data_IF_822933023495
#
_entry.id   IF_822933023495
#
_cell.length_a   1.000
_cell.length_b   1.000
_cell.length_c   1.000
_cell.angle_alpha   90.00
_cell.angle_beta   90.00
_cell.angle_gamma   90.00
#
_symmetry.space_group_name_H-M   'P 1'
#
loop_
_entity.id
_entity.type
_entity.pdbx_description
1 polymer ?
#
# COMPACT_ATOMS: atom_id res chain seq x y z
N UNK A 1 1.52 -28.95 14.27
CA UNK A 1 2.44 -28.59 13.22
C UNK A 1 3.88 -28.18 13.48
N UNK A 2 4.79 -28.45 12.65
CA UNK A 2 6.33 -27.68 13.66
C UNK A 2 6.26 -26.33 13.03
N UNK A 3 6.95 -25.54 14.24
CA UNK A 3 7.20 -24.07 14.38
C UNK A 3 7.69 -23.35 12.79
N UNK A 4 8.18 -24.71 11.92
CA UNK A 4 8.32 -24.01 10.74
C UNK A 4 7.48 -24.04 9.89
N UNK A 5 6.28 -24.27 10.04
CA UNK A 5 5.06 -24.77 9.18
C UNK A 5 4.63 -23.54 9.35
N UNK A 6 3.98 -23.17 10.55
CA UNK A 6 3.48 -21.84 10.88
C UNK A 6 3.81 -20.73 10.45
N UNK A 7 4.85 -20.41 10.80
CA UNK A 7 6.20 -19.55 10.44
C UNK A 7 5.73 -19.18 8.46
N UNK A 8 5.99 -20.06 7.54
CA UNK A 8 5.80 -20.16 6.34
C UNK A 8 4.54 -19.76 6.09
N UNK A 9 3.07 -20.04 6.68
CA UNK A 9 2.27 -19.45 6.40
C UNK A 9 1.85 -18.22 6.78
N UNK A 10 2.62 -17.55 8.35
CA UNK A 10 3.06 -16.33 8.40
C UNK A 10 3.17 -15.33 7.25
N UNK A 11 4.64 -15.75 6.19
CA UNK A 11 4.78 -15.36 5.37
C UNK A 11 4.36 -15.07 4.58
N UNK A 12 3.29 -16.22 4.08
CA UNK A 12 2.73 -16.74 2.98
C UNK A 12 1.55 -15.22 3.33
N UNK A 13 0.74 -14.88 4.03
CA UNK A 13 -0.48 -14.17 4.55
C UNK A 13 0.56 -13.07 4.19
N UNK A 14 1.63 -12.66 4.64
CA UNK A 14 2.23 -11.43 4.86
C UNK A 14 2.17 -10.92 2.90
N UNK A 15 2.67 -11.65 2.43
CA UNK A 15 2.96 -11.16 0.70
C UNK A 15 1.63 -11.28 0.54
N UNK A 16 0.39 -11.91 0.29
CA UNK A 16 -0.71 -11.73 -0.17
C UNK A 16 -1.17 -10.03 0.48
N UNK A 17 -1.24 -9.75 1.60
CA UNK A 17 -1.54 -8.69 2.25
C UNK A 17 -0.34 -7.42 1.64
N UNK A 18 0.65 -7.78 1.06
CA UNK A 18 1.77 -6.88 0.66
C UNK A 18 1.02 -5.35 0.58
N UNK A 19 1.51 -4.34 0.71
CA UNK A 19 1.18 -2.86 0.48
C UNK A 19 1.06 -2.74 -0.85
N UNK A 20 1.53 -3.28 -2.29
CA UNK A 20 1.75 -2.86 -3.13
C UNK A 20 0.91 -3.59 -4.11
N UNK A 21 0.06 -5.18 -3.45
CA UNK A 21 -0.63 -5.62 -3.55
C UNK A 21 -2.14 -4.95 -3.32
N UNK A 22 -2.14 -4.99 -2.23
CA UNK A 22 -3.37 -3.77 -1.75
C UNK A 22 -3.62 -2.58 -2.59
N UNK A 23 -2.55 -1.93 -2.39
CA UNK A 23 -2.75 -0.56 -3.56
C UNK A 23 -3.42 -0.42 -5.05
N UNK A 24 -2.94 -2.33 -5.76
CA UNK A 24 -3.19 -1.94 -7.20
C UNK A 24 -4.74 -2.70 -6.87
N UNK A 25 -5.46 -3.39 -5.70
CA UNK A 25 -6.87 -3.74 -5.55
C UNK A 25 -7.57 -2.89 -5.63
N UNK A 26 -6.87 -2.14 -4.50
CA UNK A 26 -8.17 -1.06 -4.02
C UNK A 26 -8.09 0.15 -5.62
N UNK A 27 -7.04 0.27 -6.59
CA UNK A 27 -7.03 0.91 -7.53
C UNK A 27 -7.86 0.46 -8.56
N UNK A 28 -7.73 -0.88 -8.84
CA UNK A 28 -8.72 -1.90 -9.86
C UNK A 28 -10.33 -1.90 -9.22
N UNK A 29 -10.17 -1.79 -7.93
CA UNK A 29 -11.42 -1.67 -7.76
C UNK A 29 -12.12 -0.34 -7.69
N UNK A 30 -12.00 0.88 -7.39
CA UNK A 30 -12.09 2.18 -7.61
C UNK A 30 -12.33 2.48 -9.46
N UNK A 31 -11.71 2.05 -9.86
CA UNK A 31 -11.95 2.37 -11.59
C UNK A 31 -12.30 1.81 -12.23
N UNK A 32 -12.78 0.42 -12.17
CA UNK A 32 -13.67 -0.51 -12.85
C UNK A 32 -14.70 -0.82 -12.01
N UNK A 33 -14.79 -1.33 -10.75
CA UNK A 33 -15.91 -2.00 -10.10
C UNK A 33 -16.64 -0.68 -8.95
N UNK A 34 -16.22 0.71 -8.90
CA UNK A 34 -16.92 1.79 -8.66
C UNK A 34 -18.17 2.26 -9.42
N UNK A 35 -18.95 3.12 -8.67
CA UNK A 35 -20.53 3.58 -9.54
C UNK A 35 -19.87 4.94 -9.85
N UNK A 36 -18.31 4.75 -9.81
CA UNK A 36 -17.53 6.07 -10.00
C UNK A 36 -17.65 6.71 -11.65
N UNK A 37 -17.87 7.55 -12.61
CA UNK A 37 -17.90 7.89 -13.86
C UNK A 37 -16.31 8.80 -13.97
N UNK A 38 -15.43 7.27 -14.67
CA UNK A 38 -14.33 8.31 -15.03
C UNK A 38 -13.87 7.94 -16.46
N UNK A 39 -13.64 8.75 -16.88
CA UNK A 39 -12.92 9.15 -18.26
C UNK A 39 -11.60 8.01 -18.21
N UNK A 40 -11.68 7.75 -19.72
CA UNK A 40 -9.90 6.88 -20.18
C UNK A 40 -9.80 6.11 -18.75
N UNK A 41 -10.65 5.13 -18.70
CA UNK A 41 -10.16 4.17 -17.17
C UNK A 41 -8.99 3.34 -17.12
N UNK A 42 -8.23 2.83 -18.56
CA UNK A 42 -7.13 2.31 -18.60
C UNK A 42 -6.04 3.20 -18.25
N UNK A 43 -5.95 4.34 -18.81
CA UNK A 43 -5.04 5.46 -19.10
C UNK A 43 -4.92 5.78 -17.20
N UNK A 44 -5.53 6.13 -16.52
CA UNK A 44 -5.53 6.48 -15.12
C UNK A 44 -5.51 5.15 -14.56
N UNK A 45 -5.98 4.35 -14.76
CA UNK A 45 -5.48 3.23 -14.07
C UNK A 45 -4.25 2.45 -14.45
N UNK A 46 -3.33 2.86 -15.57
CA UNK A 46 -1.71 2.57 -15.35
C UNK A 46 -1.43 3.63 -15.05
N UNK A 47 -1.67 5.11 -14.59
CA UNK A 47 -0.85 5.75 -14.25
C UNK A 47 -1.06 5.79 -12.37
N UNK A 48 -2.02 5.52 -11.86
CA UNK A 48 -2.38 4.96 -10.55
C UNK A 48 -1.40 3.39 -10.43
N UNK A 49 -0.99 2.75 -10.74
CA UNK A 49 -0.51 1.27 -11.01
C UNK A 49 0.61 1.67 -10.91
N UNK A 50 1.26 2.85 -11.56
CA UNK A 50 2.59 2.74 -12.02
C UNK A 50 3.64 3.59 -10.76
N UNK A 51 2.49 4.71 -10.41
CA UNK A 51 2.86 5.51 -9.57
C UNK A 51 2.65 4.94 -7.88
N UNK A 52 1.91 3.84 -7.52
CA UNK A 52 1.37 3.63 -5.95
C UNK A 52 1.85 2.30 -6.35
N UNK A 53 2.42 1.30 -7.53
CA UNK A 53 2.83 -0.24 -7.14
C UNK A 53 4.11 -0.04 -8.14
N UNK A 54 3.97 0.22 -9.22
CA UNK A 54 5.26 -0.19 -10.24
C UNK A 54 6.89 0.25 -9.19
N UNK A 55 7.16 1.62 -9.67
CA UNK A 55 7.64 2.21 -8.84
C UNK A 55 8.57 2.27 -7.91
N UNK A 56 7.60 2.39 -7.01
CA UNK A 56 7.84 1.44 -5.33
C UNK A 56 8.64 0.39 -5.32
N UNK A 57 7.98 -0.72 -6.13
CA UNK A 57 8.46 -1.78 -5.87
C UNK A 57 10.08 -2.03 -6.76
N UNK A 58 10.45 -1.00 -8.39
CA UNK A 58 11.43 -0.62 -8.88
C UNK A 58 12.32 -0.19 -7.65
N UNK A 59 12.10 0.78 -6.72
CA UNK A 59 12.74 1.84 -6.11
C UNK A 59 13.62 0.55 -5.26
N UNK A 60 12.39 -0.82 -4.46
CA UNK A 60 13.03 -1.61 -3.15
C UNK A 60 13.91 -2.19 -4.29
N UNK A 61 13.96 -2.50 -5.27
CA UNK A 61 14.87 -3.50 -5.67
C UNK A 61 16.15 -3.07 -5.83
N UNK A 62 15.93 -1.24 -6.68
CA UNK A 62 17.09 -0.79 -6.70
C UNK A 62 18.07 -0.28 -5.70
N UNK A 63 17.30 0.32 -4.40
CA UNK A 63 17.89 0.12 -2.74
C UNK A 63 18.58 -1.26 -2.37
N UNK A 64 18.04 -2.12 -2.69
CA UNK A 64 18.03 -3.92 -2.53
C UNK A 64 19.67 -4.14 -3.11
N UNK A 65 20.05 -3.67 -4.57
CA UNK A 65 20.90 -4.22 -5.50
C UNK A 65 22.01 -3.26 -5.23
N UNK A 66 21.97 -1.99 -4.80
CA UNK A 66 22.48 -0.89 -4.18
C UNK A 66 23.42 -1.17 -2.77
N UNK A 67 23.18 -2.49 -1.71
CA UNK A 67 23.19 -2.49 -0.76
C UNK A 67 22.82 -1.66 0.64
N UNK A 68 21.78 -0.45 0.35
CA UNK A 68 20.80 0.28 0.96
C UNK A 68 20.29 0.15 1.88
N UNK A 69 19.54 -1.01 1.44
CA UNK A 69 18.42 -1.92 2.22
C UNK A 69 19.26 -3.50 2.65
N UNK A 70 18.83 -3.97 3.65
CA UNK A 70 19.03 -5.70 4.07
C UNK A 70 18.18 -6.65 3.24
N UNK A 71 16.59 -6.20 3.33
CA UNK A 71 15.85 -7.12 2.59
C UNK A 71 15.01 -5.97 2.04
N UNK A 72 14.19 -6.82 1.37
CA UNK A 72 12.93 -5.85 0.42
C UNK A 72 11.74 -5.48 1.64
N UNK A 73 11.94 -6.12 2.29
CA UNK A 73 10.52 -5.70 3.84
C UNK A 73 10.83 -4.37 4.15
N UNK A 74 12.34 -4.55 3.92
CA UNK A 74 13.11 -3.11 4.90
C UNK A 74 12.63 -3.31 6.47
N UNK A 75 12.92 -4.42 6.92
CA UNK A 75 12.89 -5.27 8.15
C UNK A 75 13.24 -4.21 9.20
N UNK A 76 14.69 -3.70 9.20
CA UNK A 76 14.96 -2.42 10.19
C UNK A 76 14.27 -1.50 10.27
N UNK A 77 13.93 -0.45 11.06
CA UNK A 77 13.65 0.85 11.10
C UNK A 77 14.02 1.99 10.48
N UNK A 78 15.09 1.98 10.35
CA UNK A 78 16.05 3.02 9.57
C UNK A 78 16.22 3.09 8.27
N UNK A 79 16.35 1.84 7.76
CA UNK A 79 15.97 1.30 6.11
C UNK A 79 14.64 1.52 5.31
N UNK A 80 13.52 1.46 6.28
CA UNK A 80 12.34 2.48 5.68
C UNK A 80 12.35 3.94 5.29
N UNK A 81 13.12 4.54 6.04
CA UNK A 81 12.76 5.77 5.65
C UNK A 81 13.31 6.45 4.30
N UNK A 82 14.22 6.07 3.16
CA UNK A 82 14.21 6.20 2.29
C UNK A 82 13.35 5.55 1.47
N UNK A 83 12.73 4.49 1.46
CA UNK A 83 11.71 3.88 0.30
C UNK A 83 10.42 4.90 0.74
N UNK A 84 10.32 5.29 1.81
CA UNK A 84 9.00 5.81 2.37
C UNK A 84 9.10 7.26 1.86
N UNK A 85 10.12 7.64 1.66
CA UNK A 85 10.16 9.10 1.50
C UNK A 85 10.11 9.27 -0.19
N UNK A 86 10.48 7.91 -1.03
CA UNK A 86 10.43 8.14 -2.61
C UNK A 86 8.88 7.58 -2.70
N UNK A 87 8.86 6.95 -1.94
CA UNK A 87 6.76 6.78 -1.73
C UNK A 87 5.88 7.92 -2.08
N UNK A 88 6.08 8.83 -0.99
CA UNK A 88 5.52 10.07 -1.03
C UNK A 88 5.53 10.58 -2.20
N UNK A 89 7.41 11.01 -2.82
CA UNK A 89 7.54 11.53 -3.77
C UNK A 89 6.19 11.05 -5.27
N UNK A 90 6.32 9.80 -5.45
CA UNK A 90 5.83 8.93 -6.41
C UNK A 90 4.09 9.01 -6.15
N UNK A 91 3.30 8.80 -4.85
CA UNK A 91 2.16 9.87 -4.70
C UNK A 91 2.13 10.78 -4.89
N UNK A 92 2.94 12.19 -5.24
CA UNK A 92 3.08 13.43 -5.29
C UNK A 92 3.12 13.71 -6.86
N UNK A 93 3.69 12.45 -7.46
CA UNK A 93 3.89 12.92 -8.93
C UNK A 93 2.78 12.08 -9.92
N UNK A 94 2.14 11.41 -9.00
CA UNK A 94 0.98 10.66 -9.28
C UNK A 94 0.00 11.64 -8.99
N UNK A 95 -0.42 12.04 -7.89
CA UNK A 95 -1.48 13.42 -7.95
C UNK A 95 -1.35 14.38 -8.52
N UNK A 96 -0.07 14.78 -9.38
CA UNK A 96 0.13 15.90 -9.77
C UNK A 96 -0.40 15.48 -11.54
N UNK A 97 0.04 14.11 -11.95
CA UNK A 97 -0.10 13.87 -13.24
C UNK A 97 -1.42 13.66 -13.40
N UNK A 98 -2.63 13.12 -12.73
CA UNK A 98 -3.53 12.62 -12.72
C UNK A 98 -4.80 14.49 -12.55
N UNK A 99 -4.12 15.10 -11.75
CA UNK A 99 -4.67 16.93 -11.96
C UNK A 99 -4.64 17.37 -12.79
N UNK A 100 -3.32 17.28 -13.61
CA UNK A 100 -3.06 17.68 -15.07
C UNK A 100 -3.71 17.32 -16.28
N UNK A 101 -4.45 15.56 -16.06
CA UNK A 101 -5.17 15.33 -17.03
C UNK A 101 -6.39 15.36 -16.86
N UNK A 102 -6.78 16.27 -15.54
CA UNK A 102 -8.51 16.65 -15.22
C UNK A 102 -9.04 15.34 -14.87
N UNK A 103 -8.14 14.37 -14.16
CA UNK A 103 -8.98 13.46 -13.64
C UNK A 103 -10.10 13.30 -12.73
N UNK A 104 -10.80 12.20 -12.67
CA UNK A 104 -11.85 12.20 -11.90
C UNK A 104 -11.74 12.80 -10.07
N UNK A 105 -12.22 13.78 -9.59
CA UNK A 105 -11.62 14.57 -8.45
C UNK A 105 -11.29 13.57 -7.19
N UNK A 106 -12.15 12.01 -7.02
CA UNK A 106 -12.40 11.33 -5.85
C UNK A 106 -10.67 10.81 -6.26
N UNK A 107 -10.47 10.24 -7.49
CA UNK A 107 -8.90 9.05 -7.94
C UNK A 107 -7.92 9.93 -7.12
N UNK A 108 -7.93 11.52 -8.03
CA UNK A 108 -6.96 12.59 -7.39
C UNK A 108 -6.53 12.71 -5.63
N UNK A 109 -7.85 12.67 -4.84
CA UNK A 109 -7.65 12.30 -3.82
C UNK A 109 -7.37 11.40 -2.68
N UNK A 110 -7.44 10.09 -3.40
CA UNK A 110 -7.17 9.05 -2.90
C UNK A 110 -5.45 9.45 -3.03
N UNK A 111 -4.98 9.20 -4.25
CA UNK A 111 -3.33 9.63 -4.54
C UNK A 111 -2.97 10.43 -3.54
N UNK A 112 -3.68 11.68 -2.94
CA UNK A 112 -3.25 12.77 -2.45
C UNK A 112 -3.53 11.90 -0.95
N UNK A 113 -4.20 11.69 -0.34
CA UNK A 113 -4.51 10.90 0.42
C UNK A 113 -3.03 9.61 0.77
N UNK A 114 -3.12 8.98 0.04
CA UNK A 114 -1.98 8.17 -0.28
C UNK A 114 -0.83 8.96 0.32
N UNK A 115 0.09 9.56 -0.58
CA UNK A 115 0.57 10.57 -0.26
C UNK A 115 0.82 11.28 1.60
N UNK A 116 -0.09 11.67 1.53
CA UNK A 116 -0.05 12.03 3.23
C UNK A 116 0.12 11.13 4.21
N UNK A 117 -0.55 9.71 4.19
CA UNK A 117 -0.21 8.64 4.88
C UNK A 117 1.26 8.38 5.14
N UNK A 118 1.62 8.10 3.61
CA UNK A 118 3.45 7.87 3.74
C UNK A 118 4.22 8.67 4.16
N UNK A 119 3.48 10.41 4.33
CA UNK A 119 4.62 11.31 4.92
C UNK A 119 4.35 11.06 6.11
N UNK A 120 3.19 11.12 6.99
CA UNK A 120 2.81 10.59 8.25
C UNK A 120 3.44 9.29 8.81
N UNK A 121 3.30 8.67 8.00
CA UNK A 121 4.19 7.18 8.55
C UNK A 121 5.77 7.41 8.36
N UNK A 122 6.24 8.20 7.75
CA UNK A 122 7.51 8.58 7.62
C UNK A 122 8.00 9.27 9.08
N UNK A 123 6.93 10.78 8.91
CA UNK A 123 7.69 11.17 10.32
C UNK A 123 7.04 10.27 11.58
N UNK A 124 6.19 9.66 11.72
CA UNK A 124 6.16 8.67 13.00
C UNK A 124 7.19 7.15 13.19
N UNK A 125 7.75 6.88 12.02
CA UNK A 125 8.51 5.78 11.41
C UNK A 125 9.96 6.46 12.54
N UNK A 126 10.03 7.45 12.37
CA UNK A 126 11.88 8.05 12.71
C UNK A 126 11.64 8.15 14.15
N UNK A 127 10.75 7.78 15.14
CA UNK A 127 10.60 7.47 15.96
C UNK A 127 10.07 6.52 16.59
N UNK A 128 9.23 5.69 16.02
CA UNK A 128 8.48 4.52 16.62
C UNK A 128 8.12 3.62 15.18
N UNK A 129 8.60 2.08 15.49
CA UNK A 129 8.40 1.36 14.30
C UNK A 129 7.04 1.51 14.11
N UNK A 130 6.53 1.49 12.98
CA UNK A 130 4.93 1.32 12.67
C UNK A 130 4.77 0.25 11.44
N UNK A 131 3.60 -0.24 11.38
CA UNK A 131 3.25 -1.75 10.67
C UNK A 131 2.65 -1.08 8.92
N UNK A 132 3.42 -0.79 8.18
CA UNK A 132 2.94 0.16 6.83
C UNK A 132 2.00 -1.15 5.90
N UNK A 133 1.67 -2.11 6.31
CA UNK A 133 0.92 -3.12 6.01
C UNK A 133 -0.60 -2.61 6.88
N UNK A 134 -0.62 -2.51 7.89
CA UNK A 134 -2.10 -2.34 8.68
C UNK A 134 -2.08 -0.87 7.95
N UNK A 135 -1.38 0.00 7.38
CA UNK A 135 -1.58 1.63 7.57
C UNK A 135 -2.23 1.71 5.85
N UNK A 136 -1.54 0.83 4.77
CA UNK A 136 -2.04 0.41 3.52
C UNK A 136 -3.18 -0.53 3.75
N UNK A 137 -3.56 -1.03 4.90
CA UNK A 137 -4.82 -2.17 4.52
C UNK A 137 -5.85 -1.64 4.93
N UNK A 138 -5.61 -0.25 5.72
CA UNK A 138 -7.30 0.00 6.82
C UNK A 138 -7.31 1.26 5.83
N UNK A 139 -6.47 1.94 4.90
CA UNK A 139 -6.61 2.67 4.11
C UNK A 139 -7.61 2.38 3.00
N UNK A 140 -7.10 1.43 2.48
CA UNK A 140 -8.10 0.65 1.40
C UNK A 140 -9.16 0.05 1.49
N UNK A 141 -9.11 -0.23 3.13
CA UNK A 141 -10.91 -0.82 3.69
C UNK A 141 -11.61 0.46 3.59
N UNK A 142 -10.77 1.62 4.16
CA UNK A 142 -11.84 2.71 3.92
C UNK A 142 -12.21 3.24 2.61
N UNK A 143 -11.45 3.70 1.79
CA UNK A 143 -11.76 3.50 0.35
C UNK A 143 -13.14 2.76 -0.26
N UNK A 144 -12.58 1.41 -0.01
CA UNK A 144 -14.09 0.38 0.15
C UNK A 144 -15.26 0.71 0.70
N UNK A 145 -15.59 1.16 1.77
CA UNK A 145 -16.11 1.51 2.38
C UNK A 145 -17.06 2.81 2.08
N UNK A 146 -16.19 3.71 1.69
CA UNK A 146 -17.10 4.99 1.20
C UNK A 146 -17.67 4.77 0.02
N UNK A 147 -17.17 3.50 -1.41
CA UNK A 147 -17.58 3.13 -2.28
C UNK A 147 -18.74 2.31 -2.06
N UNK A 148 -19.16 1.77 -1.11
CA UNK A 148 -20.08 1.22 -1.21
C UNK A 148 -19.84 -0.47 -0.88
N UNK A 149 -19.01 -0.46 -0.35
CA UNK A 149 -18.50 -2.21 0.08
C UNK A 149 -18.60 -1.77 1.56
N UNK A 150 -19.71 -2.09 2.17
CA UNK A 150 -20.04 -2.04 3.64
C UNK A 150 -20.47 -3.58 4.36
N UNK A 151 -19.59 -4.58 3.88
CA UNK A 151 -19.53 -5.51 4.90
C UNK A 151 -18.76 -5.77 5.89
N UNK A 152 -19.02 -5.58 7.56
CA UNK A 152 -18.08 -5.07 8.59
C UNK A 152 -17.61 -6.28 8.62
N UNK A 153 -18.49 -7.48 8.25
CA UNK A 153 -17.78 -8.81 8.91
C UNK A 153 -16.54 -9.76 8.17
N UNK A 154 -16.20 -9.14 6.61
CA UNK A 154 -15.85 -9.06 5.55
C UNK A 154 -13.98 -8.58 6.52
N UNK A 155 -14.75 -7.58 6.57
CA UNK A 155 -13.13 -6.53 6.69
C UNK A 155 -12.70 -6.58 8.00
N UNK A 156 -13.27 -6.94 9.11
CA UNK A 156 -13.05 -7.38 10.48
C UNK A 156 -12.25 -8.75 10.01
N UNK A 157 -12.47 -9.42 9.28
CA UNK A 157 -12.29 -11.01 9.40
C UNK A 157 -10.92 -10.55 8.07
N UNK A 158 -10.34 -9.55 7.52
CA UNK A 158 -9.50 -9.40 7.07
C UNK A 158 -8.42 -8.48 7.78
N UNK A 159 -8.77 -7.93 8.96
CA UNK A 159 -7.86 -7.40 9.20
C UNK A 159 -7.36 -8.41 10.99
N UNK A 160 -8.23 -9.20 11.29
CA UNK A 160 -7.81 -10.47 12.02
C UNK A 160 -6.90 -11.07 11.50
N UNK A 161 -7.13 -11.28 9.82
CA UNK A 161 -5.78 -12.58 9.20
C UNK A 161 -4.46 -11.84 9.42
N UNK A 162 -4.96 -10.28 8.88
CA UNK A 162 -3.64 -9.87 9.13
C UNK A 162 -2.72 -9.54 9.86
N UNK A 163 -3.80 -9.68 11.55
CA UNK A 163 -2.62 -9.22 12.63
C UNK A 163 -1.91 -10.70 13.00
N UNK A 164 -2.64 -11.75 12.95
CA UNK A 164 -2.04 -12.85 12.71
C UNK A 164 -1.34 -13.73 11.72
N UNK A 165 -1.17 -12.97 10.62
CA UNK A 165 0.13 -13.35 9.71
C UNK A 165 1.15 -12.70 10.23
N UNK A 166 1.05 -11.57 10.77
CA UNK A 166 2.32 -10.55 11.21
C UNK A 166 2.59 -10.78 12.34
N UNK A 167 1.76 -11.69 13.08
CA UNK A 167 2.65 -12.24 14.91
C UNK A 167 3.13 -13.43 14.22
N UNK A 168 2.77 -14.02 13.57
CA UNK A 168 3.09 -15.61 12.72
C UNK A 168 4.47 -15.29 12.08
N UNK A 169 4.69 -14.53 11.41
CA UNK A 169 5.81 -14.08 10.86
C UNK A 169 7.40 -13.32 11.47
N UNK A 170 6.90 -13.25 12.69
CA UNK A 170 7.17 -12.29 14.08
C UNK A 170 7.93 -10.98 13.17
N UNK A 171 7.30 -10.37 12.39
CA UNK A 171 7.66 -9.24 11.68
C UNK A 171 7.20 -8.05 12.75
N UNK A 172 7.68 -8.10 13.95
CA UNK A 172 8.32 -7.12 14.59
C UNK A 172 9.10 -6.15 15.17
#
# INVERSE_FOLDING_TARGET
>A
MSNHNIQKIGIIISYLIHPMVISFVTFLYLIYYSNILIEDKNLIFILCFTFSTILPIATFYFLKKNNLISDLDASKKEERLLPMAFGALFFLLGFVTLKMLNAQLLVQGIMFCGMINVILAWLITNYWKISIHAITLSSSITVFWIFGYQNVLIIILILFILIIGRLLAQAH
#
